data_IF_396093052877
#
_entry.id   IF_396093052877
#
_cell.length_a   1.000
_cell.length_b   1.000
_cell.length_c   1.000
_cell.angle_alpha   90.00
_cell.angle_beta   90.00
_cell.angle_gamma   90.00
#
_symmetry.space_group_name_H-M   'P 1'
#
loop_
_entity.id
_entity.type
_entity.pdbx_description
1 polymer ?
#
# COMPACT_ATOMS: atom_id res chain seq x y z
N UNK A 1 -23.86 -4.06 -7.56
CA UNK A 1 -23.15 -4.68 -8.20
C UNK A 1 -22.32 -3.86 -8.66
N UNK A 2 -20.97 -3.27 -8.41
CA UNK A 2 -19.83 -2.55 -8.57
C UNK A 2 -19.48 -2.69 -10.12
N UNK A 3 -19.75 -1.43 -10.27
CA UNK A 3 -19.13 -1.37 -12.17
C UNK A 3 -17.61 -0.59 -12.33
N UNK A 4 -17.04 -1.95 -12.40
CA UNK A 4 -15.29 -1.44 -13.05
C UNK A 4 -15.83 -0.38 -14.39
N UNK A 5 -15.67 0.94 -14.62
CA UNK A 5 -15.64 1.55 -15.78
C UNK A 5 -14.48 1.52 -16.23
N UNK A 6 -14.33 0.95 -17.42
CA UNK A 6 -13.56 1.19 -18.78
C UNK A 6 -12.83 2.65 -19.23
N UNK A 7 -11.39 2.78 -19.49
CA UNK A 7 -10.76 3.76 -19.48
C UNK A 7 -11.18 4.13 -21.35
N UNK A 8 -10.83 5.14 -21.57
CA UNK A 8 -10.56 6.02 -23.29
C UNK A 8 -9.12 5.77 -23.23
N UNK A 9 -8.57 6.14 -24.33
CA UNK A 9 -7.18 6.50 -25.03
C UNK A 9 -7.17 8.05 -24.99
N UNK A 10 -5.71 8.47 -24.12
CA UNK A 10 -5.94 10.01 -23.89
C UNK A 10 -4.84 10.45 -25.20
N UNK A 11 -4.28 8.97 -26.25
CA UNK A 11 -3.40 9.74 -27.38
C UNK A 11 -4.26 10.51 -28.00
N UNK A 12 -4.00 11.35 -28.63
CA UNK A 12 -4.25 12.84 -29.10
C UNK A 12 -4.68 11.69 -30.74
N UNK A 13 -6.11 11.90 -31.20
CA UNK A 13 -6.48 11.27 -32.45
C UNK A 13 -6.75 9.78 -32.33
N UNK A 14 -6.83 9.09 -30.95
CA UNK A 14 -7.64 8.02 -30.92
C UNK A 14 -8.76 7.91 -30.08
N UNK A 15 -9.54 6.86 -30.88
CA UNK A 15 -11.32 6.77 -30.86
C UNK A 15 -11.68 5.66 -29.85
N UNK A 16 -10.61 4.95 -29.55
CA UNK A 16 -11.08 4.38 -28.59
C UNK A 16 -11.00 4.10 -27.19
N UNK A 17 -12.49 3.84 -26.64
CA UNK A 17 -12.78 3.82 -25.94
C UNK A 17 -13.18 2.73 -25.04
N UNK A 18 -13.92 2.38 -23.53
CA UNK A 18 -13.77 1.38 -22.70
C UNK A 18 -12.96 0.28 -22.75
N UNK A 19 -11.00 0.59 -22.71
CA UNK A 19 -10.36 -0.31 -22.62
C UNK A 19 -10.17 -1.26 -21.47
N UNK A 20 -9.92 -2.38 -21.37
CA UNK A 20 -9.97 -2.96 -20.34
C UNK A 20 -8.19 -3.12 -19.72
N UNK A 21 -7.30 -3.22 -20.81
CA UNK A 21 -5.97 -3.53 -20.95
C UNK A 21 -5.57 -2.02 -21.83
N UNK A 22 -5.62 -0.71 -21.02
CA UNK A 22 -4.81 0.52 -22.27
C UNK A 22 -3.66 -0.16 -21.87
N UNK A 23 -2.60 -0.18 -21.23
CA UNK A 23 -0.97 -0.86 -21.38
C UNK A 23 -0.76 -1.72 -22.98
N UNK A 24 -1.56 -2.67 -23.22
CA UNK A 24 -1.90 -3.55 -24.14
C UNK A 24 -1.67 -2.54 -25.79
N UNK A 25 -3.20 -1.71 -25.45
CA UNK A 25 -3.62 -1.15 -26.59
C UNK A 25 -2.45 -0.04 -26.85
N UNK A 26 -1.82 1.20 -25.85
CA UNK A 26 -0.63 1.87 -26.45
C UNK A 26 0.83 0.85 -26.62
N UNK A 27 0.70 -0.29 -26.03
CA UNK A 27 1.82 -0.75 -26.76
C UNK A 27 1.88 -1.65 -28.59
N UNK A 28 0.05 -2.06 -28.44
CA UNK A 28 0.00 -2.59 -29.93
C UNK A 28 -0.83 -2.13 -30.62
N UNK A 29 -1.34 -0.94 -30.63
CA UNK A 29 -1.67 -0.15 -31.16
C UNK A 29 -1.08 1.44 -31.83
N UNK A 30 -0.82 1.62 -30.75
CA UNK A 30 0.25 2.89 -30.65
C UNK A 30 2.02 2.99 -30.91
N UNK A 31 2.39 1.51 -30.99
CA UNK A 31 3.58 1.02 -30.49
C UNK A 31 4.79 1.98 -29.88
N UNK A 32 4.15 2.29 -28.65
CA UNK A 32 4.96 2.57 -27.55
C UNK A 32 5.98 1.84 -26.69
N UNK A 33 7.15 2.49 -26.78
CA UNK A 33 7.84 1.93 -25.69
C UNK A 33 7.08 1.76 -24.49
N UNK A 34 7.98 1.03 -23.09
CA UNK A 34 7.59 0.83 -21.84
C UNK A 34 7.63 2.60 -21.47
N UNK A 35 8.72 3.53 -21.96
CA UNK A 35 8.68 4.70 -21.78
C UNK A 35 8.09 6.02 -22.03
N UNK A 36 7.37 5.41 -22.84
CA UNK A 36 6.61 6.63 -23.75
C UNK A 36 5.38 5.98 -23.07
N UNK A 37 5.04 4.85 -22.64
CA UNK A 37 3.65 4.31 -22.28
C UNK A 37 3.63 5.13 -20.74
N UNK A 38 5.00 5.63 -19.55
CA UNK A 38 4.30 5.94 -18.57
C UNK A 38 3.69 6.98 -18.65
N UNK A 39 4.10 8.03 -18.60
CA UNK A 39 2.54 9.31 -19.25
C UNK A 39 1.18 8.67 -18.99
N UNK A 40 1.17 8.11 -20.29
CA UNK A 40 -0.16 8.06 -20.16
C UNK A 40 -0.97 6.60 -19.34
N UNK A 41 0.12 6.08 -18.83
CA UNK A 41 -0.68 4.81 -17.60
C UNK A 41 -1.01 5.94 -16.54
N UNK A 42 0.00 7.12 -16.12
CA UNK A 42 0.13 7.62 -15.04
C UNK A 42 -1.40 8.37 -15.02
N UNK A 43 -1.82 9.00 -15.92
CA UNK A 43 -2.91 9.57 -15.92
C UNK A 43 -4.49 8.58 -15.73
N UNK A 44 -4.00 7.41 -16.42
CA UNK A 44 -5.19 6.11 -16.57
C UNK A 44 -4.81 5.63 -15.70
N UNK A 45 -4.67 6.04 -14.70
CA UNK A 45 -3.97 4.69 -13.17
C UNK A 45 -5.24 5.04 -11.92
N UNK A 46 -5.13 6.23 -12.32
CA UNK A 46 -6.38 6.51 -11.41
C UNK A 46 -8.32 6.39 -11.42
N UNK A 47 -8.64 5.41 -11.03
CA UNK A 47 -10.07 4.89 -10.87
C UNK A 47 -10.32 5.53 -9.66
N UNK A 48 -11.75 6.55 -10.02
CA UNK A 48 -12.43 6.09 -8.65
C UNK A 48 -13.68 5.29 -8.87
N UNK A 49 -13.72 4.58 -7.60
CA UNK A 49 -14.73 3.74 -7.43
C UNK A 49 -16.07 4.28 -6.83
N UNK A 50 -17.11 5.07 -7.48
CA UNK A 50 -17.85 5.29 -6.81
C UNK A 50 -18.93 4.35 -6.16
N UNK A 51 -18.85 4.26 -4.67
CA UNK A 51 -20.37 3.38 -4.55
C UNK A 51 -21.47 4.18 -4.32
N UNK A 52 -22.01 3.51 -5.30
CA UNK A 52 -23.47 3.94 -5.66
C UNK A 52 -24.46 3.02 -4.26
N UNK A 53 -25.14 4.15 -3.29
CA UNK A 53 -25.97 3.58 -2.34
C UNK A 53 -27.30 3.29 -3.48
N UNK A 54 -27.20 2.22 -3.20
CA UNK A 54 -28.52 1.24 -3.95
C UNK A 54 -30.05 1.94 -3.48
N UNK A 55 -30.12 3.49 -3.67
CA UNK A 55 -31.64 3.98 -4.03
C UNK A 55 -31.66 5.64 -4.16
N UNK A 56 -32.05 5.41 -5.02
CA UNK A 56 -32.22 6.92 -6.21
C UNK A 56 -31.91 8.14 -6.06
N UNK A 57 -32.10 8.32 -7.41
CA UNK A 57 -31.88 9.34 -8.61
C UNK A 57 -30.79 10.54 -8.58
N UNK A 58 -30.67 10.13 -10.11
CA UNK A 58 -30.41 10.80 -11.16
C UNK A 58 -29.03 11.84 -11.15
N UNK A 59 -28.11 12.13 -11.82
CA UNK A 59 -27.62 12.57 -12.42
C UNK A 59 -26.94 14.31 -11.08
N UNK A 60 -25.75 14.59 -11.02
CA UNK A 60 -25.13 15.73 -11.05
C UNK A 60 -23.70 14.77 -10.93
N UNK A 61 -22.66 14.91 -12.43
CA UNK A 61 -21.63 14.65 -12.32
C UNK A 61 -20.81 16.44 -12.23
N UNK A 62 -20.29 16.07 -10.62
CA UNK A 62 -18.91 17.60 -10.80
C UNK A 62 -18.02 16.34 -11.33
N UNK A 63 -17.61 17.24 -12.07
CA UNK A 63 -15.83 17.24 -12.83
C UNK A 63 -15.13 17.13 -11.82
N UNK A 64 -14.61 15.51 -11.63
CA UNK A 64 -13.16 14.95 -11.17
C UNK A 64 -12.04 15.94 -11.39
N UNK A 65 -11.74 16.60 -10.53
CA UNK A 65 -10.31 17.22 -11.08
C UNK A 65 -9.64 15.81 -10.68
N UNK A 66 -8.06 15.47 -11.94
CA UNK A 66 -7.60 14.33 -11.90
C UNK A 66 -6.84 14.68 -10.63
N UNK A 67 -7.14 13.52 -9.75
CA UNK A 67 -6.09 13.25 -8.44
C UNK A 67 -4.13 12.97 -9.09
N UNK A 68 -3.45 13.96 -8.51
CA UNK A 68 -2.09 14.48 -8.53
C UNK A 68 -1.45 13.19 -8.35
N UNK A 69 -0.50 12.03 -9.07
CA UNK A 69 0.30 11.51 -8.99
C UNK A 69 0.74 11.30 -7.78
N UNK A 70 1.28 12.51 -7.02
CA UNK A 70 2.43 12.74 -5.98
C UNK A 70 1.04 12.72 -4.64
N UNK A 71 -0.55 12.19 -4.99
CA UNK A 71 -1.27 12.54 -3.65
C UNK A 71 -1.46 11.19 -3.05
N UNK A 72 -0.80 10.12 -4.05
CA UNK A 72 -1.33 8.58 -4.08
C UNK A 72 -0.22 7.86 -3.67
N UNK A 73 0.95 8.30 -4.08
CA UNK A 73 2.64 7.62 -3.42
C UNK A 73 2.77 7.41 -1.80
N UNK A 74 3.57 6.58 -1.25
CA UNK A 74 3.90 6.40 0.40
C UNK A 74 4.78 7.56 0.86
N UNK A 75 4.13 8.27 1.50
CA UNK A 75 4.88 9.07 2.27
C UNK A 75 6.08 8.43 2.93
N UNK A 76 7.14 9.21 2.67
CA UNK A 76 8.60 9.20 3.59
C UNK A 76 8.90 10.25 4.44
N UNK A 77 9.28 10.05 5.47
CA UNK A 77 9.17 8.78 5.92
C UNK A 77 7.91 8.26 7.02
N UNK A 78 7.41 6.77 6.73
CA UNK A 78 6.63 6.45 7.38
C UNK A 78 6.90 4.97 8.07
N UNK A 79 5.57 4.24 8.95
CA UNK A 79 5.21 3.12 9.48
C UNK A 79 4.15 2.54 8.64
N UNK A 80 4.38 1.37 7.83
CA UNK A 80 3.65 0.93 7.11
C UNK A 80 3.32 -0.67 7.61
N UNK A 81 2.33 -0.97 7.83
CA UNK A 81 1.82 -2.78 8.61
C UNK A 81 1.04 -3.21 7.25
N UNK A 82 1.95 -4.53 7.29
CA UNK A 82 1.20 -5.43 6.25
C UNK A 82 0.40 -6.63 6.65
N UNK A 83 -0.87 -7.04 6.88
CA UNK A 83 -1.68 -7.33 7.85
C UNK A 83 -2.21 -8.57 6.96
N UNK A 84 -2.30 -10.06 7.64
CA UNK A 84 -3.14 -11.31 6.79
C UNK A 84 -2.72 -12.51 6.86
N UNK A 85 -3.54 -13.50 6.93
CA UNK A 85 -2.72 -14.70 7.93
C UNK A 85 -2.20 -15.28 6.87
N UNK A 86 -1.49 -16.47 6.76
CA UNK A 86 0.10 -17.13 6.09
C UNK A 86 -0.27 -17.34 4.62
N UNK A 87 -0.26 -17.89 3.73
CA UNK A 87 -0.35 -17.59 2.22
C UNK A 87 -1.23 -16.52 1.38
N UNK A 88 -1.74 -15.69 2.09
CA UNK A 88 -2.55 -14.33 1.72
C UNK A 88 -1.78 -13.23 0.62
N UNK A 89 -0.40 -13.58 0.56
CA UNK A 89 0.34 -12.95 -0.04
C UNK A 89 1.54 -11.49 0.28
N UNK A 90 1.04 -11.13 1.61
CA UNK A 90 2.01 -9.78 2.56
C UNK A 90 3.70 -9.88 1.65
N UNK A 91 4.29 -11.33 1.66
CA UNK A 91 5.38 -11.19 1.18
C UNK A 91 5.75 -10.68 0.32
N UNK A 92 4.81 -11.46 -1.04
CA UNK A 92 4.79 -11.13 -2.22
C UNK A 92 4.50 -9.31 -2.65
N UNK A 93 3.51 -8.96 -1.71
CA UNK A 93 3.16 -7.35 -2.18
C UNK A 93 4.42 -6.77 -1.15
N UNK A 94 5.01 -7.28 -0.17
CA UNK A 94 6.27 -6.41 0.56
C UNK A 94 7.29 -6.77 -0.75
N UNK A 95 7.85 -7.38 -1.56
CA UNK A 95 8.68 -7.45 -2.82
C UNK A 95 8.16 -6.82 -3.42
N UNK A 96 7.36 -6.92 -4.11
CA UNK A 96 6.56 -6.02 -5.31
C UNK A 96 7.07 -4.12 -4.95
N UNK A 97 6.50 -4.18 -3.81
CA UNK A 97 6.59 -2.72 -3.28
C UNK A 97 8.21 -2.14 -3.06
N UNK A 98 9.17 -3.08 -2.81
CA UNK A 98 10.53 -3.10 -2.82
C UNK A 98 11.21 -2.75 -4.23
N UNK A 99 10.72 -3.95 -5.34
CA UNK A 99 11.19 -3.68 -6.05
C UNK A 99 10.68 -2.36 -7.54
N UNK A 100 9.61 -1.80 -6.83
CA UNK A 100 9.27 -0.18 -7.33
C UNK A 100 9.39 0.75 -6.14
N UNK A 101 10.22 0.90 -5.17
CA UNK A 101 10.45 2.02 -4.38
C UNK A 101 10.56 3.15 -4.68
N UNK A 102 11.05 3.36 -6.01
CA UNK A 102 11.69 4.82 -6.36
C UNK A 102 9.77 5.32 -7.18
N UNK A 103 9.01 4.38 -7.62
CA UNK A 103 7.73 5.33 -7.86
C UNK A 103 6.55 5.06 -6.47
N UNK A 104 7.20 4.35 -5.60
CA UNK A 104 5.74 4.27 -4.48
C UNK A 104 6.19 5.60 -3.78
N UNK A 105 7.18 5.63 -3.68
CA UNK A 105 7.53 6.24 -2.07
C UNK A 105 7.73 7.87 -2.57
N UNK A 106 7.08 9.02 -1.83
CA UNK A 106 7.70 10.47 -1.93
C UNK A 106 9.02 11.15 -2.34
N UNK A 107 10.06 10.38 -1.64
CA UNK A 107 11.78 10.14 -1.41
C UNK A 107 11.91 8.94 -2.10
N UNK A 108 13.73 9.61 -2.76
CA UNK A 108 14.34 8.17 -3.13
C UNK A 108 14.98 7.91 -1.65
N UNK A 109 15.03 5.95 -2.21
CA UNK A 109 15.00 5.43 -0.89
C UNK A 109 16.92 4.93 -1.29
N UNK A 110 17.57 5.28 -0.36
CA UNK A 110 18.97 5.08 -0.61
C UNK A 110 19.27 3.51 0.24
N UNK A 111 18.86 3.37 1.04
CA UNK A 111 19.15 2.22 1.35
C UNK A 111 17.72 1.29 1.88
N UNK A 112 17.90 -0.19 1.80
CA UNK A 112 16.85 -1.09 2.45
C UNK A 112 17.39 -2.38 3.16
N UNK A 113 17.16 -2.41 4.37
CA UNK A 113 17.25 -3.26 5.24
C UNK A 113 16.20 -4.51 6.15
N UNK A 114 16.35 -5.56 5.32
CA UNK A 114 15.54 -6.41 5.24
C UNK A 114 15.38 -8.06 6.50
N UNK A 115 14.99 -7.24 7.87
CA UNK A 115 15.34 -8.29 8.87
C UNK A 115 14.03 -9.29 8.85
N UNK A 116 14.64 -10.53 8.30
CA UNK A 116 13.74 -11.70 8.57
C UNK A 116 13.80 -12.75 9.71
N UNK A 117 12.79 -13.70 10.52
CA UNK A 117 13.32 -14.63 11.32
C UNK A 117 14.10 -15.90 11.06
N UNK A 118 13.35 -16.29 9.65
CA UNK A 118 13.76 -17.45 8.93
C UNK A 118 14.01 -17.72 7.77
N UNK A 119 15.35 -18.17 7.12
CA UNK A 119 16.26 -17.91 5.69
C UNK A 119 15.07 -18.50 4.70
N UNK A 120 15.00 -17.59 3.84
CA UNK A 120 14.39 -18.15 2.68
C UNK A 120 15.43 -17.95 1.41
N UNK A 121 15.00 -18.76 0.35
CA UNK A 121 15.90 -18.56 -1.04
C UNK A 121 15.68 -17.58 -1.81
N UNK A 122 14.28 -17.25 -1.81
CA UNK A 122 14.03 -15.66 -2.31
C UNK A 122 14.54 -14.67 -1.84
N UNK A 123 15.83 -14.84 -0.65
CA UNK A 123 16.13 -13.25 -0.04
C UNK A 123 17.36 -13.20 -1.07
N UNK A 124 17.80 -14.59 -1.71
CA UNK A 124 19.10 -14.15 -1.88
C UNK A 124 19.10 -13.62 -3.73
N UNK A 125 17.81 -14.01 -4.50
CA UNK A 125 17.14 -13.52 -5.77
C UNK A 125 16.76 -12.02 -5.11
N UNK A 126 16.04 -11.67 -4.26
CA UNK A 126 15.69 -10.36 -3.42
C UNK A 126 17.35 -9.22 -3.67
N UNK A 127 18.48 -9.62 -3.14
CA UNK A 127 19.63 -8.77 -3.24
C UNK A 127 20.31 -8.80 -4.56
N UNK A 128 20.40 -9.58 -5.43
CA UNK A 128 20.80 -9.35 -6.51
C UNK A 128 19.68 -8.96 -7.49
N UNK A 129 18.31 -8.77 -7.48
CA UNK A 129 17.73 -7.75 -7.91
C UNK A 129 17.35 -6.66 -7.85
N UNK A 130 17.01 -5.92 -6.30
CA UNK A 130 16.94 -4.96 -5.66
C UNK A 130 18.13 -4.49 -5.33
N UNK A 131 18.29 -3.32 -6.00
CA UNK A 131 19.58 -1.92 -5.53
C UNK A 131 19.12 -1.69 -3.95
N UNK A 132 20.40 -1.79 -3.65
CA UNK A 132 20.79 -1.70 -1.83
C UNK A 132 19.69 -2.08 -0.97
N UNK A 133 19.69 -3.08 -1.12
CA UNK A 133 18.88 -4.24 -0.28
C UNK A 133 20.10 -4.84 0.47
N UNK A 134 19.87 -4.84 1.58
CA UNK A 134 20.33 -5.86 2.94
C UNK A 134 19.52 -6.76 3.50
N UNK A 135 19.62 -8.11 3.40
CA UNK A 135 18.70 -9.48 4.32
C UNK A 135 20.10 -9.78 5.22
N UNK A 136 19.04 -9.57 6.87
CA UNK A 136 19.83 -9.76 7.70
C UNK A 136 18.57 -10.90 8.63
N UNK A 137 19.61 -11.76 9.08
CA UNK A 137 18.35 -12.75 10.03
C UNK A 137 18.47 -12.19 11.84
N UNK A 138 17.47 -12.00 11.92
CA UNK A 138 17.14 -11.65 13.46
C UNK A 138 17.05 -10.02 13.62
N UNK A 139 16.67 -8.91 14.10
CA UNK A 139 16.54 -7.99 14.73
C UNK A 139 18.03 -7.73 15.26
N UNK A 140 19.00 -6.63 14.29
CA UNK A 140 20.36 -5.88 14.69
C UNK A 140 19.73 -5.46 15.84
N UNK A 141 21.14 -4.91 17.22
CA UNK A 141 20.94 -4.42 18.37
C UNK A 141 21.08 -3.16 17.98
N UNK A 142 21.75 -2.61 17.04
CA UNK A 142 22.73 -1.35 16.64
C UNK A 142 21.63 -1.29 14.64
N UNK A 143 20.55 -1.12 14.51
CA UNK A 143 19.82 -1.02 13.75
C UNK A 143 19.84 0.05 12.85
N UNK A 144 20.63 1.38 13.54
CA UNK A 144 20.93 2.39 12.72
C UNK A 144 22.16 2.87 11.83
N UNK A 145 22.88 1.53 12.62
CA UNK A 145 24.67 2.06 12.01
C UNK A 145 24.37 1.36 10.25
N UNK A 146 23.63 -0.03 10.29
CA UNK A 146 22.90 -0.21 8.98
C UNK A 146 22.76 1.01 8.13
N UNK A 147 21.88 1.83 8.23
CA UNK A 147 21.66 2.99 7.62
C UNK A 147 22.77 4.31 7.57
N UNK A 148 23.73 4.47 8.03
CA UNK A 148 24.60 5.28 8.20
C UNK A 148 24.24 6.81 7.36
N UNK A 149 23.12 7.10 8.04
CA UNK A 149 22.48 8.39 8.25
C UNK A 149 21.40 8.14 6.70
N UNK A 150 21.50 7.50 5.57
CA UNK A 150 21.02 7.34 4.36
C UNK A 150 19.33 6.90 4.47
N UNK A 151 18.62 8.13 3.64
CA UNK A 151 17.66 7.40 3.59
C UNK A 151 16.64 6.32 3.47
N UNK A 152 16.31 5.64 3.84
CA UNK A 152 16.25 4.03 3.97
C UNK A 152 14.80 3.22 4.78
N UNK A 153 14.84 2.31 4.70
CA UNK A 153 13.19 1.36 4.42
C UNK A 153 13.59 0.32 5.53
N UNK A 154 13.51 0.09 6.88
CA UNK A 154 13.45 -1.14 7.75
C UNK A 154 12.04 -2.24 7.07
N UNK A 155 11.95 -3.38 6.88
CA UNK A 155 11.53 -4.13 6.60
C UNK A 155 11.77 -5.26 8.07
N UNK A 156 10.25 -5.50 8.37
CA UNK A 156 10.59 -6.90 9.39
C UNK A 156 9.65 -7.98 9.12
N UNK A 157 10.26 -9.28 9.24
CA UNK A 157 9.37 -10.08 8.74
C UNK A 157 9.40 -11.51 9.96
N UNK A 158 8.46 -11.95 10.20
CA UNK A 158 7.95 -12.98 11.23
C UNK A 158 9.20 -12.37 12.70
N UNK A 159 9.54 -11.43 12.41
CA UNK A 159 9.99 -10.95 13.76
C UNK A 159 9.01 -10.07 15.34
N UNK A 160 7.81 -9.67 14.77
CA UNK A 160 6.66 -9.30 15.46
C UNK A 160 6.55 -10.00 17.16
N UNK A 161 6.25 -11.05 16.76
CA UNK A 161 6.09 -11.90 18.00
C UNK A 161 7.49 -11.78 19.15
N UNK A 162 8.53 -11.69 18.84
CA UNK A 162 9.72 -11.55 19.56
C UNK A 162 9.53 -10.23 19.80
N UNK A 163 9.49 -9.21 19.21
CA UNK A 163 10.06 -7.71 18.99
C UNK A 163 8.91 -6.91 19.54
N UNK A 164 7.45 -7.33 19.86
CA UNK A 164 6.50 -6.67 20.46
C UNK A 164 6.67 -6.30 22.10
N UNK A 165 8.01 -7.41 22.36
CA UNK A 165 8.45 -7.35 23.83
C UNK A 165 9.90 -6.43 23.85
N UNK A 166 10.52 -5.89 22.59
CA UNK A 166 11.35 -5.33 22.98
C UNK A 166 11.22 -3.67 22.40
N UNK A 167 11.60 -3.46 23.62
CA UNK A 167 11.82 -1.69 23.38
C UNK A 167 12.67 -1.14 22.44
N UNK A 168 13.46 -1.64 22.10
CA UNK A 168 14.49 -1.28 20.58
C UNK A 168 13.62 -1.31 19.84
N UNK A 169 12.68 -2.11 18.99
CA UNK A 169 12.25 -2.23 18.10
C UNK A 169 10.89 -1.11 18.08
N UNK A 170 10.00 -1.07 19.33
CA UNK A 170 9.26 0.25 20.00
C UNK A 170 9.78 1.23 19.22
N UNK A 171 11.14 1.76 19.95
CA UNK A 171 11.89 2.79 19.75
C UNK A 171 12.32 3.30 18.25
N UNK A 172 12.56 1.86 17.11
CA UNK A 172 12.70 2.50 16.00
C UNK A 172 11.42 2.32 15.35
N UNK A 173 10.19 2.23 15.78
CA UNK A 173 8.99 2.39 14.98
C UNK A 173 8.59 3.57 15.59
N UNK A 174 8.57 4.25 16.73
CA UNK A 174 7.97 5.56 17.21
C UNK A 174 9.51 6.51 16.95
N UNK A 175 10.60 6.75 16.98
CA UNK A 175 11.56 7.50 16.72
C UNK A 175 12.30 7.24 15.57
N UNK A 176 12.25 6.21 15.22
CA UNK A 176 13.38 5.81 14.04
C UNK A 176 12.78 6.43 12.65
N UNK A 177 11.39 6.49 12.64
CA UNK A 177 10.50 7.32 11.88
C UNK A 177 11.22 8.68 11.35
N UNK A 178 10.41 9.15 12.28
CA UNK A 178 10.84 11.30 12.54
C UNK A 178 12.15 11.59 13.30
N UNK A 179 13.18 10.79 13.30
CA UNK A 179 14.23 11.51 13.84
C UNK A 179 15.97 10.76 12.97
N UNK A 180 15.54 9.52 12.19
CA UNK A 180 16.64 9.25 11.33
C UNK A 180 15.99 8.93 9.51
N UNK A 181 15.40 9.30 9.38
CA UNK A 181 14.68 9.22 8.19
C UNK A 181 14.59 8.03 7.59
N UNK A 182 14.21 7.07 8.37
CA UNK A 182 13.88 5.50 8.52
C UNK A 182 12.13 5.52 7.94
N UNK A 183 11.57 4.62 7.30
CA UNK A 183 10.56 4.38 6.75
C UNK A 183 10.38 2.70 7.73
N UNK A 184 9.56 2.24 8.30
CA UNK A 184 9.38 0.77 8.87
C UNK A 184 8.30 -0.08 7.86
N UNK A 185 8.53 -1.06 7.80
CA UNK A 185 7.13 -2.01 6.83
C UNK A 185 7.35 -3.25 7.51
N UNK A 186 6.23 -3.79 8.63
CA UNK A 186 6.06 -4.71 9.62
C UNK A 186 5.26 -5.57 9.09
N UNK A 187 5.53 -6.81 9.07
CA UNK A 187 4.64 -8.15 8.62
C UNK A 187 3.61 -8.79 9.69
N UNK A 188 2.44 -8.50 10.01
CA UNK A 188 1.56 -9.37 10.60
C UNK A 188 0.87 -10.16 10.66
N UNK A 189 0.32 -11.57 11.08
CA UNK A 189 -0.85 -11.91 10.98
C UNK A 189 -1.93 -11.34 10.93
N UNK A 190 -2.22 -10.69 12.48
CA UNK A 190 -3.13 -10.18 13.01
C UNK A 190 -2.97 -8.47 13.35
N UNK A 191 -4.21 -7.54 12.77
CA UNK A 191 -4.54 -6.03 12.91
C UNK A 191 -4.04 -5.59 14.22
N UNK A 192 -4.83 -6.01 15.16
CA UNK A 192 -3.81 -5.92 16.47
C UNK A 192 -3.45 -7.23 17.63
N UNK A 193 -1.88 -7.23 16.87
CA UNK A 193 -1.19 -8.52 17.39
C UNK A 193 -1.34 -8.35 19.21
N UNK A 194 -1.29 -9.54 19.97
CA UNK A 194 -0.91 -8.65 21.36
C UNK A 194 0.35 -8.62 21.82
N UNK A 195 0.41 -8.02 22.69
CA UNK A 195 1.93 -7.40 23.01
C UNK A 195 1.70 -6.15 23.90
N UNK A 196 2.78 -5.84 25.13
CA UNK A 196 2.98 -4.72 25.91
C UNK A 196 2.70 -3.57 24.83
N UNK A 197 3.40 -3.20 23.97
CA UNK A 197 3.72 -2.45 23.18
C UNK A 197 2.59 -2.12 21.45
N UNK A 198 1.77 -3.24 21.47
CA UNK A 198 0.85 -3.17 20.19
C UNK A 198 0.37 -2.10 20.13
N UNK A 199 -0.57 -1.05 21.42
CA UNK A 199 -1.38 -0.16 21.31
C UNK A 199 -0.38 0.89 20.50
N UNK A 200 0.78 1.38 20.85
CA UNK A 200 1.52 2.01 20.90
C UNK A 200 2.55 2.50 19.35
N UNK A 201 2.50 0.77 18.81
CA UNK A 201 3.07 0.73 17.36
C UNK A 201 1.47 1.22 16.40
N UNK A 202 0.75 0.41 16.61
CA UNK A 202 -0.59 0.47 15.89
C UNK A 202 -0.87 2.13 15.92
N UNK A 203 -0.76 3.35 16.70
CA UNK A 203 -0.89 4.66 17.13
C UNK A 203 0.13 5.34 16.12
N UNK A 204 0.98 4.83 15.48
CA UNK A 204 2.41 5.45 15.15
C UNK A 204 2.27 4.92 13.90
N UNK A 205 1.29 3.71 13.30
CA UNK A 205 1.32 3.35 11.84
C UNK A 205 0.34 4.28 10.84
N UNK A 206 1.15 4.46 9.34
CA UNK A 206 0.83 5.63 8.69
C UNK A 206 -0.41 4.78 7.60
N UNK A 207 -0.06 3.85 7.38
CA UNK A 207 -0.52 3.01 6.28
C UNK A 207 -0.66 1.42 7.07
N UNK A 208 -1.86 0.82 6.80
CA UNK A 208 -2.16 -0.20 6.75
C UNK A 208 -2.50 -0.88 5.62
N UNK A 209 -1.95 -2.17 5.44
CA UNK A 209 -2.26 -3.44 4.08
C UNK A 209 -3.22 -4.32 4.97
N UNK A 210 -4.27 -4.33 4.42
CA UNK A 210 -5.37 -5.29 5.12
C UNK A 210 -5.76 -6.11 3.81
N UNK A 211 -4.98 -7.75 3.97
CA UNK A 211 -5.30 -8.56 3.03
C UNK A 211 -6.52 -9.38 3.56
N UNK A 212 -7.03 -10.23 2.57
CA UNK A 212 -8.14 -11.13 2.80
C UNK A 212 -7.84 -12.50 4.14
N UNK A 213 -8.98 -11.64 5.19
CA UNK A 213 -8.51 -12.49 6.56
C UNK A 213 -10.06 -13.31 6.68
N UNK A 214 -10.11 -14.70 6.42
CA UNK A 214 -11.22 -15.21 6.53
C UNK A 214 -12.09 -15.71 7.89
N UNK A 215 -11.25 -15.61 8.86
CA UNK A 215 -11.18 -15.94 10.25
C UNK A 215 -11.18 -14.77 11.37
N UNK A 216 -10.93 -13.56 10.65
CA UNK A 216 -11.06 -12.64 11.36
C UNK A 216 -11.36 -10.86 10.79
N UNK A 217 -12.64 -11.43 10.62
CA UNK A 217 -12.84 -9.74 10.07
C UNK A 217 -13.42 -8.67 10.58
N UNK A 218 -13.40 -9.29 12.06
CA UNK A 218 -13.80 -8.44 13.39
C UNK A 218 -12.38 -7.18 13.38
N UNK A 219 -11.57 -7.42 13.12
CA UNK A 219 -10.44 -6.67 13.26
C UNK A 219 -10.33 -5.37 12.11
N UNK A 220 -10.93 -5.66 10.77
CA UNK A 220 -10.97 -4.79 9.97
C UNK A 220 -12.80 -3.56 10.58
N UNK A 221 -13.10 -4.25 11.05
CA UNK A 221 -14.80 -3.47 11.17
C UNK A 221 -13.93 -2.65 12.65
N UNK A 222 -13.08 -3.16 13.65
CA UNK A 222 -12.71 -2.51 14.92
C UNK A 222 -11.97 -0.83 14.27
N UNK A 223 -11.23 -1.53 12.99
CA UNK A 223 -9.78 -0.01 12.37
C UNK A 223 -10.55 0.81 12.17
N UNK A 224 -12.06 0.09 10.90
CA UNK A 224 -13.25 1.15 10.55
C UNK A 224 -14.09 1.84 11.28
N UNK A 225 -14.36 1.44 13.18
CA UNK A 225 -14.79 2.16 14.40
C UNK A 225 -14.17 3.17 14.27
N UNK A 226 -12.51 3.11 14.54
CA UNK A 226 -11.13 3.74 14.93
C UNK A 226 -10.97 5.21 14.39
N UNK A 227 -11.08 5.07 13.19
CA UNK A 227 -10.20 5.27 12.09
C UNK A 227 -11.62 6.54 11.56
N UNK A 228 -12.78 5.34 10.90
CA UNK A 228 -13.91 6.35 10.11
C UNK A 228 -15.90 6.05 11.25
N UNK A 229 -15.13 6.40 12.25
CA UNK A 229 -16.80 6.03 13.02
C UNK A 229 -18.07 6.27 12.52
N UNK A 230 -18.13 7.26 11.41
CA UNK A 230 -19.09 7.92 10.84
C UNK A 230 -19.38 6.59 9.14
N UNK A 231 -18.54 6.52 8.84
CA UNK A 231 -18.38 5.98 7.74
C UNK A 231 -17.68 4.21 7.81
N UNK A 232 -18.05 3.17 8.74
CA UNK A 232 -17.95 2.04 9.10
C UNK A 232 -18.43 1.13 7.95
N UNK A 233 -19.88 1.31 7.72
CA UNK A 233 -20.15 0.64 6.37
C UNK A 233 -19.40 1.07 4.81
N UNK A 234 -19.32 1.99 4.60
CA UNK A 234 -18.29 2.69 3.27
C UNK A 234 -17.02 1.47 3.74
N UNK A 235 -16.48 1.68 4.67
CA UNK A 235 -15.12 0.66 4.57
C UNK A 235 -14.64 -0.53 4.54
N UNK A 236 -15.96 -1.00 5.37
CA UNK A 236 -16.38 -2.68 5.39
C UNK A 236 -16.45 -3.41 3.73
N UNK A 237 -17.60 -2.54 3.39
CA UNK A 237 -18.06 -2.66 1.79
C UNK A 237 -16.83 -2.50 0.77
N UNK A 238 -15.67 -1.35 0.92
CA UNK A 238 -14.59 -1.05 -0.06
C UNK A 238 -13.71 -2.10 0.45
N UNK A 239 -13.65 -3.06 1.54
CA UNK A 239 -12.59 -3.85 2.17
C UNK A 239 -13.21 -5.20 1.18
N UNK A 240 -14.87 -5.41 1.46
CA UNK A 240 -15.07 -6.57 0.93
C UNK A 240 -14.63 -7.09 -1.08
N UNK A 241 -15.26 -5.42 -1.59
CA UNK A 241 -14.37 -5.37 -2.70
C UNK A 241 -13.06 -5.94 -3.30
N UNK A 242 -12.46 -4.94 -2.25
CA UNK A 242 -11.11 -5.18 -2.33
C UNK A 242 -10.00 -6.52 -2.33
N UNK A 243 -10.75 -7.32 -1.42
CA UNK A 243 -10.70 -8.43 -1.28
C UNK A 243 -11.12 -9.53 -2.09
N UNK A 244 -12.21 -9.32 -3.12
CA UNK A 244 -12.98 -10.07 -3.56
C UNK A 244 -11.75 -11.30 -4.79
N UNK A 245 -10.58 -10.84 -4.88
CA UNK A 245 -9.90 -11.52 -6.29
C UNK A 245 -8.82 -12.49 -4.68
N UNK A 246 -8.32 -13.57 -5.39
CA UNK A 246 -7.31 -13.88 -4.00
C UNK A 246 -6.02 -13.09 -4.31
N UNK A 247 -5.10 -12.82 -2.97
CA UNK A 247 -4.34 -11.88 -2.75
C UNK A 247 -4.99 -10.22 -2.90
N UNK A 248 -6.26 -10.44 -2.81
CA UNK A 248 -6.83 -8.82 -2.67
C UNK A 248 -6.57 -8.38 -1.64
N UNK A 249 -6.44 -7.18 -1.69
CA UNK A 249 -5.82 -6.49 -0.23
C UNK A 249 -6.33 -5.01 -0.13
N UNK A 250 -6.89 -4.49 0.82
CA UNK A 250 -6.83 -2.40 0.98
C UNK A 250 -6.10 -2.31 1.64
N UNK A 251 -5.81 -0.55 1.10
CA UNK A 251 -4.46 -0.31 1.98
C UNK A 251 -5.47 1.17 2.61
N UNK A 252 -5.40 0.94 4.01
CA UNK A 252 -5.70 2.31 5.19
C UNK A 252 -4.17 2.96 4.75
N UNK A 253 -4.86 4.55 4.11
CA UNK A 253 -4.01 5.92 4.72
C UNK A 253 -4.19 6.63 5.43
N UNK A 254 -3.39 6.20 6.39
CA UNK A 254 -4.03 7.38 8.10
C UNK A 254 -3.00 8.59 8.07
N UNK A 255 -2.13 8.37 7.32
CA UNK A 255 -1.25 9.75 7.60
C UNK A 255 -2.26 10.99 7.71
N UNK A 256 -1.63 11.59 8.47
CA UNK A 256 -2.32 12.70 8.87
C UNK A 256 -2.18 14.33 7.71
N UNK A 257 -1.69 14.07 6.57
CA UNK A 257 -1.73 15.36 5.70
C UNK A 257 -2.61 14.09 4.05
N UNK A 258 -2.73 13.12 4.31
CA UNK A 258 -3.83 12.68 3.45
C UNK A 258 -5.31 13.12 3.36
N UNK A 259 -5.47 13.30 1.92
CA UNK A 259 -6.94 14.13 1.88
C UNK A 259 -8.14 12.86 2.19
N UNK A 260 -9.11 13.23 2.83
CA UNK A 260 -10.50 12.08 3.43
C UNK A 260 -10.81 11.50 2.00
N UNK A 261 -10.90 12.11 0.83
CA UNK A 261 -11.09 11.66 -0.47
C UNK A 261 -10.31 10.18 -0.99
N UNK A 262 -9.18 10.21 -0.29
CA UNK A 262 -8.06 9.09 -0.70
C UNK A 262 -6.92 8.11 -0.02
N UNK A 263 -7.87 7.87 1.43
CA UNK A 263 -7.64 7.21 2.41
C UNK A 263 -7.87 5.54 1.96
N UNK A 264 -8.57 5.11 1.25
CA UNK A 264 -8.50 3.43 0.96
C UNK A 264 -8.42 3.26 -0.74
N UNK A 265 -7.63 2.82 -0.56
CA UNK A 265 -7.16 1.79 -1.92
C UNK A 265 -6.23 0.84 -2.17
N UNK A 266 -7.07 0.44 -3.47
CA UNK A 266 -6.54 -1.13 -3.81
C UNK A 266 -5.54 -0.85 -4.90
N UNK A 267 -4.99 -2.08 -5.54
CA UNK A 267 -4.03 -2.29 -6.98
C UNK A 267 -3.26 -0.99 -6.99
N UNK A 268 -2.06 -0.44 -5.50
CA UNK A 268 -1.79 0.70 -5.82
C UNK A 268 -0.01 0.75 -6.63
N UNK A 269 0.16 -0.55 -6.85
CA UNK A 269 1.32 -0.35 -8.33
C UNK A 269 1.59 -0.15 -9.31
N UNK A 270 2.10 1.02 -9.74
CA UNK A 270 2.59 1.01 -11.03
C UNK A 270 1.88 0.08 -11.95
N UNK A 271 2.23 -0.78 -12.10
CA UNK A 271 1.59 -1.76 -13.29
C UNK A 271 0.22 -2.08 -13.19
N UNK A 272 -0.44 -1.46 -11.88
CA UNK A 272 -1.91 -2.09 -11.50
C UNK A 272 -3.02 -1.14 -11.69
N UNK A 273 -4.30 -1.35 -12.13
CA UNK A 273 -5.02 -0.28 -12.37
C UNK A 273 -5.55 0.32 -10.57
N UNK A 274 -4.81 1.26 -10.61
CA UNK A 274 -5.10 1.40 -8.87
C UNK A 274 -6.57 1.75 -9.00
N UNK A 275 -6.88 1.56 -7.81
CA UNK A 275 -8.59 1.94 -7.52
C UNK A 275 -8.47 2.81 -6.18
N UNK A 276 -9.12 3.77 -5.89
CA UNK A 276 -9.38 4.83 -4.68
C UNK A 276 -11.10 4.77 -4.29
N UNK A 277 -11.01 4.42 -3.07
CA UNK A 277 -12.89 4.14 -2.78
C UNK A 277 -13.21 5.75 -2.37
N UNK A 278 -14.18 6.25 -2.63
CA UNK A 278 -14.51 7.71 -2.30
C UNK A 278 -15.92 7.10 -1.60
N UNK A 279 -16.29 8.33 -0.42
CA UNK A 279 -17.79 8.08 0.26
C UNK A 279 -18.53 8.80 -0.44
N UNK A 280 -19.50 8.80 -0.72
CA UNK A 280 -20.70 9.87 -1.43
C UNK A 280 -21.25 10.19 0.16
N UNK A 281 -20.96 11.84 -0.11
CA UNK A 281 -21.93 12.49 1.01
C UNK A 281 -23.26 12.57 0.38
#
# INVERSE_FOLDING_TARGET
MLTRYPKDCSVPGCLKTNLVKLSNHLANVHFMSKEERKPYLQEARLFFKEYKNVNTLESNLVPHQPLNVMEVTLKHPTNIQVCGPTFCGKSYWTEKLLRNVDEMFSEKIEKIVYCYGEFQPRFLDMERDIHNIQSIEGFPEDIYSLFNNKVGILVLVDLMNESTSKDSMVNVITRGCHHRNISTLFLVQNLFPPGKHSRTISLNTHYIVAFKHPRDSLGVSILARQAFPNATKYVMESYEDAVQNPYGYLVFDLHPSTSEKIRLRTSIFPDDQQVVYVRRI
#
